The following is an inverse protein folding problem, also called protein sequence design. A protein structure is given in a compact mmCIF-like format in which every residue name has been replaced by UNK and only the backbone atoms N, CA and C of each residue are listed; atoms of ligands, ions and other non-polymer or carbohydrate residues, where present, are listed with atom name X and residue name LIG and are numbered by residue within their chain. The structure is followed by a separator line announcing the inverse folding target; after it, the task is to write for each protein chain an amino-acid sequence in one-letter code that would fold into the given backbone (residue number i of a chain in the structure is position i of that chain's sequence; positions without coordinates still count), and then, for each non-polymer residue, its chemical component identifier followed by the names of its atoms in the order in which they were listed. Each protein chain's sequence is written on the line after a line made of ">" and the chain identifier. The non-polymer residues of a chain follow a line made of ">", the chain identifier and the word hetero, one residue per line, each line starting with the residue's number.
data_IF_329898678815
#
_entry.id   IF_329898678815
#
_cell.length_a   1.000
_cell.length_b   1.000
_cell.length_c   1.000
_cell.angle_alpha   90.00
_cell.angle_beta   90.00
_cell.angle_gamma   90.00
#
_symmetry.space_group_name_H-M   'P 1'
#
loop_
_entity.id
_entity.type
_entity.pdbx_description
1 polymer ?
#
# COMPACT_ATOMS: atom_id res chain seq x y z
N UNK A 1 -18.77 -0.32 11.02
CA UNK A 1 -18.55 0.29 9.69
C UNK A 1 -17.83 0.02 8.44
N UNK A 2 -18.19 0.02 7.47
CA UNK A 2 -17.33 -0.55 6.02
C UNK A 2 -16.62 0.66 5.55
N UNK A 3 -15.79 0.81 5.52
CA UNK A 3 -14.87 1.74 3.80
C UNK A 3 -14.65 0.79 3.10
N UNK A 4 -14.45 1.20 1.64
CA UNK A 4 -13.88 0.88 0.54
C UNK A 4 -13.13 2.07 0.10
N UNK A 5 -11.58 2.38 -0.23
CA UNK A 5 -11.50 3.28 -1.31
C UNK A 5 -10.23 2.88 -2.53
N UNK A 6 -10.36 3.73 -3.66
CA UNK A 6 -8.95 3.44 -4.17
C UNK A 6 -8.00 3.70 -3.85
N UNK A 7 -6.99 3.55 -4.24
CA UNK A 7 -5.36 3.94 -4.29
C UNK A 7 -4.38 3.84 -5.71
N UNK A 8 -3.98 4.77 -6.17
CA UNK A 8 -3.04 5.16 -7.14
C UNK A 8 -2.06 4.27 -7.06
N UNK A 9 -1.50 3.52 -6.17
CA UNK A 9 -0.09 3.14 -5.76
C UNK A 9 -0.01 3.02 -3.92
N UNK A 10 0.54 1.95 -3.70
CA UNK A 10 0.89 1.68 -2.23
C UNK A 10 2.15 0.77 -2.05
N UNK A 11 2.96 1.77 -1.21
CA UNK A 11 4.40 1.43 -1.15
C UNK A 11 4.52 0.03 0.18
N UNK A 12 5.75 -0.84 0.26
CA UNK A 12 6.08 -2.20 1.24
C UNK A 12 5.60 -1.58 2.52
N UNK A 13 5.36 -0.70 2.58
CA UNK A 13 5.29 -0.48 4.15
C UNK A 13 4.25 -0.19 4.36
N UNK A 14 3.07 -0.39 3.32
CA UNK A 14 1.55 0.41 3.02
C UNK A 14 1.18 1.67 3.65
N UNK A 15 2.04 2.20 2.83
CA UNK A 15 1.77 3.60 2.63
C UNK A 15 1.44 4.29 1.38
N UNK A 16 -0.27 5.02 1.10
CA UNK A 16 -1.25 4.90 0.19
C UNK A 16 -0.72 6.05 -0.60
N UNK A 17 -0.58 6.07 -1.41
CA UNK A 17 -1.04 7.22 -2.84
C UNK A 17 -2.24 6.98 -3.48
N UNK A 18 -2.81 8.16 -3.36
CA UNK A 18 -4.43 8.34 -3.91
C UNK A 18 -4.62 9.33 -4.28
N UNK A 19 -3.93 10.43 -4.68
CA UNK A 19 -4.26 11.62 -4.90
C UNK A 19 -2.95 12.47 -6.14
N UNK A 20 -2.15 11.76 -5.94
CA UNK A 20 -0.73 12.06 -7.52
C UNK A 20 -0.09 11.19 -7.63
N UNK A 21 0.73 12.08 -9.57
CA UNK A 21 1.31 10.53 -9.50
C UNK A 21 2.35 11.18 -10.26
N UNK A 22 3.71 10.95 -9.88
CA UNK A 22 4.95 11.56 -10.49
C UNK A 22 5.61 12.98 -9.27
N UNK A 23 4.62 13.20 -8.33
CA UNK A 23 4.58 13.82 -7.55
C UNK A 23 3.82 15.42 -8.26
N UNK A 24 2.60 15.08 -8.99
CA UNK A 24 1.71 16.09 -9.76
C UNK A 24 0.62 15.74 -9.34
N UNK A 25 -0.92 16.80 -8.79
CA UNK A 25 -1.71 16.48 -8.49
C UNK A 25 -2.58 15.84 -9.76
N UNK A 26 -3.38 14.48 -9.49
CA UNK A 26 -4.18 13.78 -10.69
C UNK A 26 -5.94 14.25 -9.89
N UNK A 27 -6.18 14.17 -8.75
CA UNK A 27 -7.54 14.07 -8.06
C UNK A 27 -7.22 14.80 -6.66
N UNK A 28 -8.42 15.44 -5.98
CA UNK A 28 -8.04 15.40 -4.22
C UNK A 28 -8.17 14.34 -3.67
N UNK A 29 -7.60 14.36 -2.53
CA UNK A 29 -7.68 13.56 -1.52
C UNK A 29 -9.14 12.96 -1.50
N UNK A 30 -10.01 13.63 -1.25
CA UNK A 30 -11.72 13.45 -0.59
C UNK A 30 -11.69 13.31 0.79
N UNK A 31 -13.04 12.17 0.87
CA UNK A 31 -13.26 11.88 2.60
C UNK A 31 -12.12 10.35 2.70
N UNK A 32 -11.52 10.42 1.72
CA UNK A 32 -10.61 8.80 2.26
C UNK A 32 -9.92 8.25 3.33
N UNK A 33 -8.80 9.72 3.71
CA UNK A 33 -8.77 9.54 4.98
C UNK A 33 -9.67 9.48 6.20
N UNK A 34 -10.78 10.11 6.13
CA UNK A 34 -11.86 9.91 7.14
C UNK A 34 -12.65 9.23 7.77
N UNK A 35 -12.84 8.30 6.41
CA UNK A 35 -13.51 6.84 5.90
C UNK A 35 -12.71 5.85 6.56
N UNK A 36 -10.97 5.69 6.04
CA UNK A 36 -10.31 4.96 6.87
C UNK A 36 -9.74 5.10 7.98
N UNK A 37 -10.12 6.29 8.94
CA UNK A 37 -10.15 6.54 10.31
C UNK A 37 -11.41 6.25 11.14
N UNK A 38 -12.35 6.42 10.53
CA UNK A 38 -13.74 5.73 11.06
C UNK A 38 -14.27 4.91 11.23
N UNK A 39 -13.63 4.21 9.92
CA UNK A 39 -13.55 2.68 10.09
C UNK A 39 -12.98 1.68 11.21
N UNK A 40 -11.40 2.59 11.45
CA UNK A 40 -10.78 1.83 12.62
C UNK A 40 -11.08 2.30 13.69
N UNK A 41 -11.85 3.31 13.84
CA UNK A 41 -12.32 3.66 15.52
C UNK A 41 -13.69 3.35 15.52
N UNK A 42 -14.17 2.37 14.61
CA UNK A 42 -15.78 1.27 14.81
C UNK A 42 -15.16 0.34 15.56
N UNK A 43 -16.46 -0.19 16.60
CA UNK A 43 -16.42 -1.41 16.93
C UNK A 43 -16.67 -2.62 15.20
N UNK A 44 -15.85 -3.43 15.69
CA UNK A 44 -15.89 -4.38 14.20
C UNK A 44 -15.60 -4.10 13.15
N UNK A 45 -14.89 -2.26 12.99
CA UNK A 45 -15.26 -1.44 12.07
C UNK A 45 -13.91 -2.03 10.81
N UNK A 46 -14.18 -2.73 9.29
CA UNK A 46 -13.41 -2.83 8.13
C UNK A 46 -13.16 -1.45 7.48
N UNK A 47 -11.99 -1.41 7.05
CA UNK A 47 -11.31 -0.55 5.90
C UNK A 47 -11.06 -1.19 4.91
N UNK A 48 -10.46 -1.12 3.70
CA UNK A 48 -10.57 -1.59 2.01
C UNK A 48 -9.67 -0.86 1.58
N UNK A 49 -8.68 -0.59 0.89
CA UNK A 49 -8.02 -0.54 0.05
C UNK A 49 -7.41 -0.93 -0.84
N UNK A 50 -8.29 -0.66 -2.35
CA UNK A 50 -8.87 -1.47 -3.38
C UNK A 50 -8.08 -1.13 -4.81
N UNK A 51 -7.28 -1.67 -5.25
CA UNK A 51 -7.04 -1.11 -7.10
C UNK A 51 -6.24 -2.51 -7.22
N UNK A 52 -6.00 -2.23 -8.90
CA UNK A 52 -5.67 -2.99 -9.83
C UNK A 52 -4.10 -3.62 -9.79
N UNK A 53 -3.42 -4.47 -9.72
CA UNK A 53 -2.15 -4.82 -9.43
C UNK A 53 -0.99 -3.75 -10.46
N UNK A 54 -1.78 -3.40 -11.66
CA UNK A 54 -1.07 -2.59 -12.07
C UNK A 54 -1.63 -1.69 -12.92
N UNK A 55 -0.93 -0.61 -13.54
CA UNK A 55 -1.75 0.35 -14.67
C UNK A 55 -0.76 0.60 -15.63
N UNK A 56 -1.42 1.23 -16.68
CA UNK A 56 -0.90 1.49 -18.16
C UNK A 56 -0.20 3.65 -17.78
N UNK A 57 1.32 3.74 -17.71
CA UNK A 57 1.70 4.80 -17.85
C UNK A 57 3.00 5.12 -19.05
N UNK A 58 2.31 6.02 -19.65
CA UNK A 58 3.41 6.41 -21.37
C UNK A 58 3.33 4.94 -21.87
N UNK A 59 2.36 4.24 -21.88
CA UNK A 59 2.18 2.81 -22.89
C UNK A 59 2.74 2.03 -22.48
N UNK A 60 3.47 1.84 -21.02
CA UNK A 60 4.35 1.21 -20.49
C UNK A 60 3.00 0.67 -19.16
N UNK A 61 3.36 -0.65 -19.29
CA UNK A 61 2.59 -1.33 -17.58
C UNK A 61 3.83 -1.41 -17.15
N UNK A 62 2.81 -1.04 -15.88
CA UNK A 62 3.73 -0.41 -14.31
C UNK A 62 3.02 -1.38 -13.10
N UNK A 63 4.14 -1.47 -12.07
CA UNK A 63 2.96 -2.28 -11.06
C UNK A 63 2.66 -1.01 -10.38
N UNK A 64 1.69 -1.09 -9.29
CA UNK A 64 0.88 -0.27 -8.71
C UNK A 64 1.39 -0.42 -6.89
N UNK A 65 2.06 -1.70 -6.96
CA UNK A 65 2.80 -1.53 -5.51
C UNK A 65 4.16 -1.85 -6.03
N UNK A 66 4.48 -0.48 -5.43
CA UNK A 66 6.00 0.06 -5.36
C UNK A 66 7.00 -0.99 -3.96
N UNK A 67 8.30 -0.85 -4.59
CA UNK A 67 9.48 -0.67 -3.02
C UNK A 67 8.90 0.46 -2.35
N UNK A 68 9.41 1.31 -2.85
CA UNK A 68 9.04 2.87 -2.26
C UNK A 68 8.30 3.70 -3.33
N UNK A 69 7.58 4.47 -2.41
CA UNK A 69 7.23 5.65 -3.81
C UNK A 69 8.32 6.88 -4.11
N UNK A 70 8.05 6.96 -5.10
CA UNK A 70 8.78 8.38 -5.85
C UNK A 70 9.49 9.17 -4.89
N UNK A 71 10.28 9.92 -5.06
CA UNK A 71 10.51 11.36 -4.54
C UNK A 71 9.41 12.03 -5.31
N UNK A 72 8.76 13.44 -4.18
CA UNK A 72 7.44 14.31 -4.54
C UNK A 72 6.08 13.22 -4.63
N UNK A 73 6.26 11.90 -4.22
CA UNK A 73 4.51 11.27 -4.21
C UNK A 73 3.86 12.12 -2.65
N UNK A 74 2.94 12.41 -2.49
CA UNK A 74 2.22 12.75 -1.71
C UNK A 74 1.27 11.67 -1.04
N UNK A 75 1.40 11.57 0.23
CA UNK A 75 0.62 10.04 1.30
C UNK A 75 -0.65 10.41 1.17
N UNK A 76 -1.67 10.24 0.66
CA UNK A 76 -2.96 10.56 0.90
C UNK A 76 -3.35 9.26 2.42
N UNK A 77 -3.04 8.07 2.39
CA UNK A 77 -3.41 7.48 3.44
C UNK A 77 -1.91 6.85 4.23
N UNK A 78 -1.39 7.70 5.37
CA UNK A 78 -0.27 6.64 5.92
C UNK A 78 -0.57 5.52 6.64
N UNK A 79 0.50 4.78 6.82
CA UNK A 79 1.12 3.37 7.21
C UNK A 79 0.47 2.85 7.92
N UNK A 80 0.02 3.74 9.06
CA UNK A 80 -0.03 3.46 10.52
C UNK A 80 -1.58 3.01 10.42
N UNK A 81 -2.34 2.80 9.50
CA UNK A 81 -4.13 2.33 9.40
C UNK A 81 -3.87 0.91 9.33
N UNK A 82 -5.47 0.66 9.83
CA UNK A 82 -5.35 -0.68 10.11
C UNK A 82 -6.57 -1.08 8.77
N UNK A 83 -5.87 -1.24 7.77
CA UNK A 83 -6.79 -1.76 6.42
C UNK A 83 -6.20 -3.13 5.96
N UNK A 84 -7.16 -3.56 5.09
CA UNK A 84 -7.72 -4.58 4.06
C UNK A 84 -6.58 -4.45 2.68
N UNK A 85 -5.65 -4.61 2.26
CA UNK A 85 -5.33 -4.87 1.15
C UNK A 85 -5.96 -6.05 -0.32
N UNK A 86 -6.36 -4.67 -1.14
CA UNK A 86 -7.23 -5.59 -1.77
C UNK A 86 -6.66 -5.50 -3.48
N UNK A 87 -6.24 -6.14 -3.72
CA UNK A 87 -5.66 -6.33 -5.46
C UNK A 87 -6.53 -7.84 -6.38
N UNK A 88 -6.49 -7.65 -7.81
CA UNK A 88 -6.51 -8.52 -8.58
C UNK A 88 -5.99 -9.66 -8.08
N UNK A 89 -5.26 -9.52 -7.38
CA UNK A 89 -3.98 -11.44 -7.21
C UNK A 89 -4.59 -11.56 -5.75
N UNK A 90 -5.48 -11.28 -4.99
CA UNK A 90 -5.87 -11.63 -3.59
C UNK A 90 -5.99 -10.38 -2.64
N UNK A 91 -6.13 -10.80 -1.22
CA UNK A 91 -6.65 -9.90 -0.33
C UNK A 91 -5.72 -10.21 0.85
N UNK A 92 -4.87 -9.16 1.40
CA UNK A 92 -3.98 -9.03 2.77
C UNK A 92 -4.91 -8.38 3.71
N UNK A 93 -4.74 -8.67 5.04
CA UNK A 93 -5.00 -7.92 6.03
C UNK A 93 -3.84 -7.70 7.20
N UNK A 94 -3.81 -6.33 7.12
CA UNK A 94 -2.75 -5.83 7.61
C UNK A 94 -2.76 -5.69 8.81
N UNK A 95 -3.56 -6.02 9.61
CA UNK A 95 -4.00 -5.67 11.28
C UNK A 95 -2.99 -7.10 11.89
N UNK A 96 -2.63 -6.18 12.56
CA UNK A 96 -1.88 -6.92 13.55
C UNK A 96 -0.53 -7.53 13.07
N UNK A 97 -0.38 -7.44 12.00
CA UNK A 97 0.94 -7.36 11.40
C UNK A 97 2.28 -6.52 11.76
N UNK A 98 3.36 -7.51 12.18
CA UNK A 98 4.64 -6.39 12.32
C UNK A 98 5.04 -5.94 10.85
N UNK A 99 5.42 -5.08 11.08
CA UNK A 99 6.50 -4.05 9.98
C UNK A 99 7.23 -5.34 8.93
N UNK A 100 7.71 -6.28 9.19
CA UNK A 100 8.42 -7.41 8.32
C UNK A 100 7.54 -7.98 7.65
N UNK A 101 6.31 -8.56 8.19
CA UNK A 101 4.99 -8.88 8.37
C UNK A 101 4.45 -8.71 6.38
N UNK A 102 3.87 -7.31 7.50
CA UNK A 102 3.55 -6.56 6.23
C UNK A 102 4.06 -6.11 4.66
N UNK A 103 5.31 -5.97 5.36
CA UNK A 103 6.19 -5.94 4.06
C UNK A 103 5.64 -7.32 2.54
N UNK A 104 6.51 -8.21 3.60
CA UNK A 104 5.92 -9.57 2.86
C UNK A 104 4.51 -9.53 2.22
N UNK A 105 3.54 -9.68 3.28
CA UNK A 105 1.97 -9.63 3.17
C UNK A 105 1.39 -8.67 1.69
N UNK A 106 1.95 -7.29 1.62
CA UNK A 106 1.84 -6.92 0.68
C UNK A 106 2.32 -7.29 -0.68
N UNK A 107 3.42 -7.21 -0.45
CA UNK A 107 4.05 -8.35 -1.64
C UNK A 107 3.76 -9.24 -2.64
N UNK A 108 2.97 -10.26 -1.98
CA UNK A 108 2.53 -11.23 -2.29
C UNK A 108 1.28 -11.23 -3.07
N UNK A 109 0.29 -10.07 -2.94
CA UNK A 109 -0.87 -9.39 -3.60
C UNK A 109 -0.31 -8.69 -5.38
N UNK A 110 1.02 -8.67 -5.57
CA UNK A 110 1.49 -7.84 -6.75
C UNK A 110 1.16 -8.72 -7.86
N UNK A 111 1.23 -8.18 -8.84
CA UNK A 111 0.94 -8.99 -10.16
C UNK A 111 2.11 -9.71 -10.51
N UNK A 112 1.31 -11.21 -11.26
CA UNK A 112 2.36 -12.38 -11.16
C UNK A 112 3.51 -11.94 -12.15
N UNK A 113 3.78 -10.95 -12.82
CA UNK A 113 4.64 -10.34 -13.33
C UNK A 113 5.77 -9.84 -12.70
N UNK A 114 5.12 -8.93 -11.66
CA UNK A 114 6.09 -8.41 -11.26
C UNK A 114 6.64 -8.27 -9.86
N UNK A 115 5.76 -9.57 -9.35
CA UNK A 115 5.71 -10.09 -7.81
C UNK A 115 7.11 -10.69 -7.67
N UNK A 116 7.99 -11.44 -8.61
CA UNK A 116 9.23 -12.06 -8.04
C UNK A 116 9.86 -10.75 -7.24
N UNK A 117 10.23 -9.30 -8.41
CA UNK A 117 10.63 -8.42 -7.95
C UNK A 117 10.49 -8.15 -6.80
N UNK A 118 8.61 -7.54 -6.43
CA UNK A 118 8.60 -7.49 -5.03
C UNK A 118 8.89 -8.25 -4.12
N UNK A 119 9.11 -8.96 -3.97
CA UNK A 119 9.16 -10.00 -3.00
C UNK A 119 10.61 -10.40 -2.89
N UNK A 120 11.88 -9.92 -3.69
CA UNK A 120 12.93 -9.49 -3.98
C UNK A 120 13.08 -8.23 -2.74
N UNK A 121 12.68 -7.84 -3.41
CA UNK A 121 12.76 -6.17 -2.58
C UNK A 121 12.39 -6.10 -0.94
N UNK A 122 11.10 -6.96 -0.80
CA UNK A 122 10.72 -7.42 0.78
C UNK A 122 11.72 -8.11 1.38
N UNK A 123 12.04 -8.46 0.76
CA UNK A 123 13.22 -9.81 0.99
C UNK A 123 14.39 -8.66 2.18
N UNK A 124 14.97 -7.63 0.97
CA UNK A 124 16.14 -6.75 1.85
C UNK A 124 15.69 -6.07 2.32
N UNK A 125 13.78 -5.80 2.52
CA UNK A 125 13.47 -4.40 3.28
C UNK A 125 13.43 -4.96 4.65
N UNK A 126 12.67 -6.30 5.01
CA UNK A 126 12.80 -7.25 6.32
C UNK A 126 14.33 -7.12 7.27
N UNK A 127 15.15 -7.59 6.05
CA UNK A 127 16.48 -7.80 6.16
C UNK A 127 17.38 -6.29 6.96
N UNK A 128 16.92 -5.08 6.68
CA UNK A 128 17.13 -3.90 7.22
C UNK A 128 16.34 -4.06 8.49
N UNK A 129 14.91 -3.70 8.55
CA UNK A 129 14.21 -3.48 9.54
C UNK A 129 14.61 -4.47 10.99
N UNK A 130 15.42 -5.58 10.49
CA UNK A 130 15.88 -6.51 11.35
C UNK A 130 17.25 -6.26 12.31
N UNK A 131 17.63 -5.15 11.44
CA UNK A 131 19.13 -5.32 11.83
C UNK A 131 19.40 -4.28 13.09
N UNK A 132 19.84 -4.71 13.93
CA UNK A 132 19.96 -4.23 15.11
C UNK A 132 19.90 -2.67 15.16
N UNK A 133 19.78 -2.02 15.99
CA UNK A 133 20.15 -0.43 15.97
C UNK A 133 20.54 -0.32 16.66
N UNK A 134 22.11 0.84 16.32
CA UNK A 134 23.11 1.24 16.41
C UNK A 134 22.71 1.96 17.73
N UNK A 135 23.05 1.95 18.91
CA UNK A 135 22.96 2.43 19.92
C UNK A 135 23.93 3.67 19.86
#
# INVERSE_FOLDING_TARGET
>A
MTSVNAALSMDLFGQVVAECVGGVQYNGTGGQEDFVMGANECPDGKSFIVFTSTAQIGGRRVSRIVARHPEGAVVTTPRYHRHCVVTGHGAVDLRDLSDAERVEAIASTADLEFRPRRLEEARLLVAKLQRPRRA
#
